data_IF_197723325530
#
_entry.id   IF_197723325530
#
_cell.length_a   1.000
_cell.length_b   1.000
_cell.length_c   1.000
_cell.angle_alpha   90.00
_cell.angle_beta   90.00
_cell.angle_gamma   90.00
#
_symmetry.space_group_name_H-M   'P 1'
#
loop_
_entity.id
_entity.type
_entity.pdbx_description
1 polymer ?
#
# COMPACT_ATOMS: atom_id res chain seq x y z
N UNK A 1 -35.99 -38.96 -30.52
CA UNK A 1 -34.49 -39.96 -29.29
C UNK A 1 -33.88 -38.49 -28.72
N UNK A 2 -33.93 -38.06 -27.60
CA UNK A 2 -33.34 -37.54 -26.74
C UNK A 2 -32.39 -38.00 -26.04
N UNK A 3 -30.84 -37.39 -26.17
CA UNK A 3 -29.77 -38.20 -25.76
C UNK A 3 -29.37 -36.88 -24.86
N UNK A 4 -30.21 -37.24 -23.08
CA UNK A 4 -30.15 -36.46 -21.92
C UNK A 4 -28.55 -37.00 -22.07
N UNK A 5 -27.45 -36.15 -22.15
CA UNK A 5 -26.22 -36.21 -21.72
C UNK A 5 -25.86 -35.61 -19.90
N UNK A 6 -25.98 -36.61 -19.00
CA UNK A 6 -25.29 -35.97 -17.67
C UNK A 6 -24.18 -35.62 -17.88
N UNK A 7 -23.43 -34.52 -17.46
CA UNK A 7 -22.09 -34.13 -17.13
C UNK A 7 -21.94 -34.68 -16.00
N UNK A 8 -20.85 -35.59 -15.52
CA UNK A 8 -20.79 -36.26 -14.72
C UNK A 8 -20.23 -35.44 -13.57
N UNK A 9 -19.55 -34.10 -13.90
CA UNK A 9 -19.06 -33.23 -12.47
C UNK A 9 -19.45 -32.39 -12.22
N UNK A 10 -21.10 -32.04 -13.15
CA UNK A 10 -22.15 -30.47 -12.31
C UNK A 10 -23.19 -31.32 -12.49
N UNK A 11 -24.17 -30.99 -11.49
CA UNK A 11 -25.05 -31.46 -11.55
C UNK A 11 -26.27 -30.01 -12.34
N UNK A 12 -25.74 -29.93 -13.39
CA UNK A 12 -26.05 -28.98 -14.59
C UNK A 12 -26.89 -29.40 -15.69
N UNK A 13 -28.04 -29.76 -16.09
CA UNK A 13 -28.39 -29.83 -17.64
C UNK A 13 -27.85 -29.15 -18.62
N UNK A 14 -26.70 -29.14 -19.41
CA UNK A 14 -26.44 -28.36 -20.77
C UNK A 14 -27.58 -29.01 -21.73
N UNK A 15 -28.24 -28.33 -22.61
CA UNK A 15 -29.26 -28.34 -23.16
C UNK A 15 -28.47 -28.44 -24.60
N UNK A 16 -27.52 -29.58 -25.03
CA UNK A 16 -27.24 -30.15 -26.46
C UNK A 16 -28.63 -29.95 -27.30
N UNK A 17 -28.04 -29.17 -28.12
CA UNK A 17 -29.46 -28.50 -29.07
C UNK A 17 -28.69 -29.36 -30.42
N UNK A 18 -29.66 -30.43 -30.69
CA UNK A 18 -29.52 -31.25 -31.91
C UNK A 18 -31.60 -31.62 -32.56
N UNK A 19 -31.56 -30.73 -33.02
CA UNK A 19 -32.23 -30.16 -34.11
C UNK A 19 -33.99 -29.66 -33.55
N UNK A 20 -34.71 -29.80 -32.57
CA UNK A 20 -35.68 -29.85 -32.42
C UNK A 20 -35.81 -28.42 -32.08
N UNK A 21 -35.26 -27.46 -31.24
CA UNK A 21 -34.71 -25.83 -31.27
C UNK A 21 -35.39 -25.17 -32.33
N UNK A 22 -35.00 -25.51 -33.34
CA UNK A 22 -35.68 -24.91 -35.01
C UNK A 22 -37.57 -24.63 -34.73
N UNK A 23 -38.03 -25.17 -33.97
CA UNK A 23 -39.00 -25.57 -34.27
C UNK A 23 -40.10 -25.08 -32.76
N UNK A 24 -39.14 -25.12 -31.43
CA UNK A 24 -39.71 -24.40 -30.20
C UNK A 24 -39.27 -22.83 -30.56
N UNK A 25 -38.58 -22.15 -31.25
CA UNK A 25 -37.79 -20.73 -31.98
C UNK A 25 -38.75 -20.39 -33.12
N UNK A 26 -39.83 -21.44 -33.96
CA UNK A 26 -40.60 -20.58 -34.54
C UNK A 26 -42.06 -20.39 -33.76
N UNK A 27 -42.16 -20.61 -32.76
CA UNK A 27 -43.30 -20.67 -31.79
C UNK A 27 -43.42 -19.42 -31.32
N UNK A 28 -42.32 -18.31 -30.65
CA UNK A 28 -41.39 -17.43 -30.20
C UNK A 28 -41.49 -16.67 -31.12
N UNK A 29 -41.80 -16.74 -32.47
CA UNK A 29 -40.77 -15.41 -33.48
C UNK A 29 -42.38 -14.97 -32.90
N UNK A 30 -41.81 -13.65 -33.66
CA UNK A 30 -42.28 -11.91 -32.95
C UNK A 30 -43.65 -12.17 -33.86
N UNK A 31 -45.07 -11.90 -33.52
CA UNK A 31 -46.06 -11.89 -34.51
C UNK A 31 -46.56 -10.49 -35.16
N UNK A 32 -45.66 -9.68 -34.49
CA UNK A 32 -45.92 -8.23 -35.04
C UNK A 32 -44.85 -7.63 -34.36
N UNK A 33 -44.04 -6.38 -35.15
CA UNK A 33 -43.12 -5.06 -34.26
C UNK A 33 -44.34 -4.36 -33.78
N UNK A 34 -43.98 -3.39 -32.70
CA UNK A 34 -44.79 -2.76 -31.92
C UNK A 34 -44.48 -1.09 -32.78
N UNK A 35 -45.11 -0.20 -32.45
CA UNK A 35 -44.70 0.89 -32.94
C UNK A 35 -43.53 1.43 -32.96
N UNK A 36 -42.51 0.97 -31.71
CA UNK A 36 -41.51 1.34 -30.99
C UNK A 36 -40.29 0.51 -32.27
N UNK A 37 -41.21 -0.27 -33.21
CA UNK A 37 -39.53 -1.94 -33.83
C UNK A 37 -39.50 -2.72 -32.82
N UNK A 38 -40.13 -2.61 -31.52
CA UNK A 38 -39.91 -3.90 -30.51
C UNK A 38 -40.29 -5.36 -31.14
N UNK A 39 -40.08 -6.32 -30.55
CA UNK A 39 -40.48 -7.45 -31.45
C UNK A 39 -41.85 -8.40 -30.27
N UNK A 40 -43.04 -8.22 -30.71
CA UNK A 40 -44.22 -8.74 -29.77
C UNK A 40 -44.46 -10.38 -29.87
N UNK A 41 -44.23 -10.81 -28.91
CA UNK A 41 -44.38 -12.41 -28.81
C UNK A 41 -45.87 -12.37 -28.24
N UNK A 42 -46.26 -13.75 -29.06
CA UNK A 42 -47.77 -14.03 -28.47
C UNK A 42 -48.55 -13.90 -27.43
N UNK A 43 -49.42 -13.71 -26.94
CA UNK A 43 -49.73 -13.40 -25.22
C UNK A 43 -49.61 -15.32 -25.13
N UNK A 44 -49.08 -15.74 -24.31
CA UNK A 44 -49.42 -17.21 -23.69
C UNK A 44 -48.19 -17.86 -24.31
N UNK A 45 -47.55 -17.41 -25.08
CA UNK A 45 -46.15 -18.47 -25.88
C UNK A 45 -45.49 -18.35 -24.49
N UNK A 46 -44.74 -17.86 -23.69
CA UNK A 46 -44.05 -18.23 -22.40
C UNK A 46 -44.56 -19.26 -21.49
N UNK A 47 -45.67 -19.22 -21.32
CA UNK A 47 -46.86 -20.17 -20.56
C UNK A 47 -46.51 -21.27 -21.00
N UNK A 48 -47.11 -21.54 -22.30
CA UNK A 48 -47.03 -22.60 -22.86
C UNK A 48 -45.46 -23.06 -23.39
N UNK A 49 -44.27 -22.50 -23.55
CA UNK A 49 -43.22 -22.96 -23.62
C UNK A 49 -42.94 -23.47 -21.89
N UNK A 50 -43.04 -22.70 -20.92
CA UNK A 50 -43.16 -23.40 -19.73
C UNK A 50 -43.77 -24.54 -19.26
N UNK A 51 -44.71 -25.18 -19.20
CA UNK A 51 -45.54 -26.46 -19.16
C UNK A 51 -44.31 -27.53 -19.63
N UNK A 52 -44.30 -26.58 -21.58
CA UNK A 52 -43.38 -28.21 -22.03
C UNK A 52 -42.02 -28.33 -21.32
N UNK A 53 -41.55 -27.47 -20.67
CA UNK A 53 -39.90 -27.36 -20.32
C UNK A 53 -39.98 -27.74 -18.82
N UNK A 54 -40.90 -27.38 -18.08
CA UNK A 54 -41.35 -27.83 -16.45
C UNK A 54 -40.53 -26.45 -15.71
N UNK A 55 -41.12 -24.97 -16.07
CA UNK A 55 -40.04 -24.51 -15.42
C UNK A 55 -40.66 -23.22 -15.44
N UNK A 56 -40.90 -22.24 -14.63
CA UNK A 56 -41.83 -20.64 -14.48
C UNK A 56 -41.37 -20.19 -16.04
N UNK A 57 -42.42 -19.42 -16.70
CA UNK A 57 -42.46 -18.81 -17.66
C UNK A 57 -41.44 -17.41 -17.41
N UNK A 58 -41.33 -17.13 -16.04
CA UNK A 58 -40.10 -15.97 -16.25
C UNK A 58 -39.04 -16.08 -16.31
N UNK A 59 -38.46 -17.53 -15.97
CA UNK A 59 -37.27 -18.15 -16.39
C UNK A 59 -36.66 -17.95 -17.87
N UNK A 60 -37.80 -18.24 -18.48
CA UNK A 60 -37.80 -18.70 -19.93
C UNK A 60 -37.82 -17.11 -20.64
N UNK A 61 -38.99 -16.44 -20.11
CA UNK A 61 -38.81 -14.40 -20.57
C UNK A 61 -37.30 -14.20 -20.53
N UNK A 62 -36.77 -14.28 -19.41
CA UNK A 62 -35.33 -13.81 -18.73
C UNK A 62 -34.43 -15.05 -19.79
N UNK A 63 -34.22 -15.95 -20.22
CA UNK A 63 -33.52 -16.04 -21.01
C UNK A 63 -33.67 -15.65 -22.40
N UNK A 64 -34.87 -15.64 -22.97
CA UNK A 64 -35.06 -15.18 -24.35
C UNK A 64 -34.65 -13.78 -24.18
N UNK A 65 -34.79 -13.02 -23.53
CA UNK A 65 -34.14 -11.42 -23.58
C UNK A 65 -32.74 -11.33 -23.84
N UNK A 66 -31.78 -12.74 -23.14
CA UNK A 66 -30.79 -12.70 -23.10
C UNK A 66 -30.26 -12.72 -24.75
N UNK A 67 -31.15 -14.06 -25.03
CA UNK A 67 -30.81 -14.46 -26.58
C UNK A 67 -31.08 -13.32 -27.48
N UNK A 68 -32.45 -12.90 -27.12
CA UNK A 68 -32.29 -11.21 -28.24
C UNK A 68 -31.30 -10.16 -28.12
N UNK A 69 -30.84 -9.52 -26.74
CA UNK A 69 -29.72 -9.34 -26.72
C UNK A 69 -28.63 -9.77 -26.92
N UNK A 70 -28.13 -10.71 -26.98
CA UNK A 70 -26.93 -11.66 -28.23
C UNK A 70 -26.97 -11.88 -29.38
N UNK A 71 -28.24 -12.00 -30.12
CA UNK A 71 -28.45 -11.76 -31.34
C UNK A 71 -28.49 -10.18 -32.32
N UNK A 72 -28.64 -9.45 -31.29
CA UNK A 72 -28.59 -7.66 -31.54
C UNK A 72 -27.00 -6.94 -31.13
N UNK A 73 -26.17 -8.36 -30.96
CA UNK A 73 -24.11 -8.17 -30.31
C UNK A 73 -23.91 -8.71 -31.60
N UNK A 74 -24.53 -9.43 -32.48
CA UNK A 74 -23.83 -9.99 -34.11
C UNK A 74 -23.33 -11.46 -33.70
N UNK A 75 -23.58 -11.81 -32.39
CA UNK A 75 -23.14 -13.12 -31.95
C UNK A 75 -24.22 -13.99 -32.98
N UNK A 76 -24.27 -15.18 -33.36
CA UNK A 76 -24.77 -16.00 -34.56
C UNK A 76 -25.44 -17.00 -33.78
N UNK A 77 -26.53 -17.25 -33.35
CA UNK A 77 -26.76 -18.87 -32.39
C UNK A 77 -27.53 -18.04 -30.93
N UNK A 78 -26.69 -16.98 -30.25
CA UNK A 78 -27.00 -16.58 -29.34
C UNK A 78 -25.79 -16.85 -28.38
N UNK A 79 -26.03 -16.13 -27.11
CA UNK A 79 -24.75 -16.70 -25.93
C UNK A 79 -26.01 -17.51 -25.08
N UNK A 80 -25.57 -18.88 -25.12
CA UNK A 80 -26.01 -20.04 -24.54
C UNK A 80 -25.60 -20.52 -22.72
N UNK A 81 -24.34 -19.63 -23.10
CA UNK A 81 -23.04 -20.07 -21.10
C UNK A 81 -23.62 -19.44 -20.02
N UNK A 82 -23.73 -19.98 -19.08
CA UNK A 82 -23.93 -20.03 -18.03
C UNK A 82 -23.20 -18.80 -17.22
N UNK A 83 -24.05 -17.62 -16.95
CA UNK A 83 -22.93 -16.20 -15.81
C UNK A 83 -22.42 -16.95 -15.03
N UNK A 84 -23.03 -18.03 -13.99
CA UNK A 84 -23.32 -18.35 -13.04
C UNK A 84 -21.62 -18.39 -12.15
N UNK A 85 -20.69 -19.01 -13.14
CA UNK A 85 -19.09 -19.23 -12.87
C UNK A 85 -18.41 -17.57 -13.11
N UNK A 86 -19.13 -16.71 -13.72
CA UNK A 86 -18.88 -15.52 -13.70
C UNK A 86 -19.04 -14.38 -12.53
N UNK A 87 -20.22 -14.70 -12.12
CA UNK A 87 -20.79 -13.95 -11.36
C UNK A 87 -21.26 -14.17 -9.82
N UNK A 88 -20.12 -15.67 -9.36
CA UNK A 88 -19.70 -16.33 -8.50
C UNK A 88 -18.40 -15.47 -7.56
N UNK A 89 -19.02 -15.52 -6.20
CA UNK A 89 -18.06 -15.07 -5.28
C UNK A 89 -18.03 -13.31 -5.17
N UNK A 90 -17.55 -13.07 -4.04
CA UNK A 90 -16.91 -11.75 -3.44
C UNK A 90 -16.29 -10.65 -4.59
N UNK A 91 -16.80 -9.76 -4.86
CA UNK A 91 -15.71 -8.82 -5.90
C UNK A 91 -14.94 -8.42 -5.28
N UNK A 92 -13.52 -8.27 -6.18
CA UNK A 92 -12.31 -7.71 -5.59
C UNK A 92 -12.86 -6.06 -5.53
N UNK A 93 -12.55 -5.14 -4.45
CA UNK A 93 -11.88 -4.18 -4.47
C UNK A 93 -11.68 -3.36 -5.49
N UNK A 94 -11.98 -2.37 -6.52
CA UNK A 94 -11.41 -1.51 -6.99
C UNK A 94 -10.12 -0.92 -6.77
N UNK A 95 -8.87 -1.45 -8.10
CA UNK A 95 -7.51 -1.07 -7.13
C UNK A 95 -7.20 0.51 -7.52
N UNK A 96 -8.14 0.80 -9.26
CA UNK A 96 -8.09 2.47 -9.39
C UNK A 96 -8.27 3.48 -8.00
N UNK A 97 -9.41 3.30 -7.25
CA UNK A 97 -10.11 4.34 -6.20
C UNK A 97 -8.83 3.94 -5.19
N UNK A 98 -8.40 2.47 -5.11
CA UNK A 98 -7.35 2.56 -4.05
C UNK A 98 -5.98 2.97 -4.25
N UNK A 99 -5.65 3.05 -5.63
CA UNK A 99 -4.11 3.88 -6.02
C UNK A 99 -4.51 5.52 -5.93
N UNK A 100 -5.56 6.04 -6.00
CA UNK A 100 -6.09 7.67 -6.05
C UNK A 100 -6.20 8.07 -4.36
N UNK A 101 -6.67 6.85 -3.14
CA UNK A 101 -6.39 7.21 -1.85
C UNK A 101 -4.95 7.18 -1.07
N UNK A 102 -4.58 6.53 -1.90
CA UNK A 102 -2.84 6.40 -1.49
C UNK A 102 -1.93 7.22 -2.06
N UNK A 103 -2.16 7.99 -3.27
CA UNK A 103 -0.99 8.77 -3.47
C UNK A 103 -1.83 10.63 -2.93
N UNK A 104 -2.89 10.20 -2.52
CA UNK A 104 -3.53 11.76 -1.48
C UNK A 104 -2.67 11.67 0.12
N UNK A 105 -2.14 10.68 0.46
CA UNK A 105 -1.76 10.50 1.41
C UNK A 105 -0.45 11.35 1.73
N UNK A 106 0.07 12.46 2.72
CA UNK A 106 1.41 12.90 2.94
C UNK A 106 2.47 12.36 2.69
N UNK A 107 3.42 12.88 2.34
CA UNK A 107 4.42 11.84 2.39
C UNK A 107 5.63 11.18 3.36
N UNK A 108 5.20 12.25 4.61
CA UNK A 108 5.15 11.95 5.87
C UNK A 108 4.59 10.03 6.36
N UNK A 109 3.45 10.35 6.42
CA UNK A 109 2.46 9.17 6.59
C UNK A 109 2.73 8.13 5.99
N UNK A 110 3.55 7.83 4.58
CA UNK A 110 3.94 6.78 3.64
C UNK A 110 4.81 5.60 4.25
N UNK A 111 5.42 5.86 5.04
CA UNK A 111 6.35 5.08 6.03
C UNK A 111 5.99 3.99 6.71
N UNK A 112 5.09 4.26 7.26
CA UNK A 112 4.32 3.14 8.25
C UNK A 112 2.90 2.46 7.64
N UNK A 113 2.85 1.09 7.11
CA UNK A 113 1.54 0.32 6.41
C UNK A 113 0.52 0.80 7.33
N UNK A 114 0.42 1.21 8.48
CA UNK A 114 -0.69 1.22 9.57
C UNK A 114 -0.99 2.41 9.57
N UNK A 115 -0.03 3.48 9.41
CA UNK A 115 -0.39 5.02 9.20
C UNK A 115 -0.71 5.36 7.70
N UNK A 116 -0.31 4.55 6.46
CA UNK A 116 -0.89 4.67 5.46
C UNK A 116 -1.83 4.33 5.34
N UNK A 117 -2.68 3.50 6.23
CA UNK A 117 -3.96 2.81 6.39
C UNK A 117 -4.90 3.74 6.67
N UNK A 118 -4.65 4.00 7.82
CA UNK A 118 -5.63 5.10 9.13
C UNK A 118 -5.66 6.74 8.23
N UNK A 119 -4.60 7.28 7.42
CA UNK A 119 -5.05 8.38 6.92
C UNK A 119 -5.55 8.43 5.63
N UNK A 120 -5.55 7.06 4.72
CA UNK A 120 -6.40 6.93 3.68
C UNK A 120 -7.87 5.89 3.69
N UNK A 121 -7.84 5.71 4.81
CA UNK A 121 -8.94 5.14 5.66
C UNK A 121 -9.55 3.63 4.75
N UNK A 122 -8.32 3.51 4.76
CA UNK A 122 -8.34 1.90 4.20
C UNK A 122 -8.12 0.54 4.95
N UNK A 123 -8.45 -0.30 4.95
CA UNK A 123 -7.86 -1.90 5.75
C UNK A 123 -6.36 -2.05 5.60
N UNK A 124 -5.64 -2.15 6.67
CA UNK A 124 -4.39 -2.52 6.28
C UNK A 124 -3.53 -3.79 5.77
N UNK A 125 -4.92 -4.85 5.87
CA UNK A 125 -4.47 -5.51 4.53
C UNK A 125 -4.76 -5.31 3.27
N UNK A 126 -5.27 -4.16 2.97
CA UNK A 126 -5.55 -3.64 1.10
C UNK A 126 -4.10 -3.35 1.06
N UNK A 127 -4.08 -2.21 1.45
CA UNK A 127 -2.13 -1.85 1.84
C UNK A 127 -0.89 -2.78 1.69
N UNK A 128 -0.92 -3.90 2.47
CA UNK A 128 0.05 -5.20 2.29
C UNK A 128 -0.23 -5.87 1.08
N UNK A 129 -1.71 -6.24 0.65
CA UNK A 129 -1.87 -6.50 -0.74
C UNK A 129 -0.95 -5.83 -1.64
N UNK A 130 -1.74 -4.31 -2.07
CA UNK A 130 -1.09 -3.38 -2.73
C UNK A 130 0.11 -3.28 -3.32
N UNK A 131 1.35 -3.73 -1.91
CA UNK A 131 2.82 -4.06 -1.90
C UNK A 131 2.97 -5.10 -2.08
N UNK A 132 2.36 -6.72 -2.48
CA UNK A 132 2.71 -7.78 -2.54
C UNK A 132 2.18 -7.72 -4.03
N UNK A 133 1.72 -7.13 -4.74
CA UNK A 133 1.10 -7.19 -6.07
C UNK A 133 1.49 -6.45 -7.00
N UNK A 134 2.43 -5.27 -6.24
CA UNK A 134 3.74 -4.54 -6.54
C UNK A 134 2.73 -3.40 -7.23
N UNK A 135 2.02 -3.17 -6.85
CA UNK A 135 1.45 -1.80 -7.27
C UNK A 135 2.16 -0.17 -6.26
N UNK A 136 2.66 -0.98 -4.96
CA UNK A 136 3.25 -0.10 -4.22
C UNK A 136 4.65 -0.54 -4.29
N UNK A 137 5.69 0.46 -4.56
CA UNK A 137 7.26 -0.13 -4.17
C UNK A 137 7.57 0.76 -3.08
N UNK A 138 8.35 -0.25 -1.86
CA UNK A 138 9.10 0.21 -0.67
C UNK A 138 10.53 1.23 -1.30
N UNK A 139 10.69 2.58 -1.44
CA UNK A 139 11.73 3.08 -1.29
C UNK A 139 12.21 3.37 -0.53
N UNK A 140 13.74 2.82 0.17
CA UNK A 140 14.77 3.39 1.06
C UNK A 140 15.14 4.50 0.40
N UNK A 141 15.08 6.07 1.26
CA UNK A 141 15.84 6.98 0.96
C UNK A 141 17.52 6.75 1.12
N UNK A 142 18.29 5.72 1.60
CA UNK A 142 19.09 5.08 2.00
C UNK A 142 20.13 5.16 0.62
N UNK A 143 20.53 6.18 0.63
CA UNK A 143 21.81 6.65 -0.39
C UNK A 143 22.90 6.97 0.09
N UNK A 144 23.96 5.40 0.21
CA UNK A 144 25.60 5.42 0.58
C UNK A 144 26.09 6.36 -0.21
N UNK A 145 27.13 7.30 0.00
CA UNK A 145 27.92 8.23 -0.96
C UNK A 145 28.76 7.02 -1.32
N UNK A 146 28.31 7.31 -2.88
CA UNK A 146 29.15 5.91 -3.65
C UNK A 146 30.70 6.55 -3.09
N UNK A 147 31.44 5.63 -3.11
CA UNK A 147 32.85 5.91 -2.68
C UNK A 147 33.38 5.67 -3.84
N UNK A 148 34.26 6.68 -4.12
CA UNK A 148 35.18 7.08 -5.22
C UNK A 148 36.70 6.43 -5.13
N UNK A 149 37.15 5.61 -6.06
CA UNK A 149 38.44 5.03 -5.93
C UNK A 149 39.35 5.54 -5.18
N UNK A 150 39.39 7.02 -4.99
CA UNK A 150 40.58 7.80 -4.05
C UNK A 150 39.78 8.28 -3.08
N UNK A 151 38.53 8.17 -2.66
CA UNK A 151 37.75 7.80 -0.96
C UNK A 151 37.68 6.27 -0.73
N UNK A 152 38.70 5.44 -1.34
CA UNK A 152 38.64 3.86 -1.09
C UNK A 152 40.16 4.12 -0.25
N UNK A 153 40.93 4.61 -1.67
CA UNK A 153 42.57 4.70 -1.07
C UNK A 153 42.94 5.93 0.24
N UNK A 154 42.41 6.83 0.25
CA UNK A 154 42.39 7.94 1.70
C UNK A 154 41.74 7.11 3.12
N UNK A 155 40.53 5.62 3.11
CA UNK A 155 40.25 4.84 4.04
C UNK A 155 41.01 4.05 4.23
N UNK A 156 41.62 3.40 3.06
CA UNK A 156 43.08 2.20 3.54
C UNK A 156 44.28 3.23 4.07
N UNK A 157 44.97 3.83 3.70
CA UNK A 157 45.77 5.08 4.23
C UNK A 157 45.30 5.26 6.06
N UNK A 158 43.98 5.58 6.53
CA UNK A 158 43.89 6.03 7.38
C UNK A 158 43.78 4.82 8.70
N UNK A 159 43.11 3.91 8.08
CA UNK A 159 43.47 2.69 8.83
C UNK A 159 44.45 2.07 8.88
N UNK A 160 45.44 2.28 7.81
CA UNK A 160 47.05 1.87 7.57
C UNK A 160 47.73 3.01 8.57
N UNK A 161 47.17 3.97 9.58
CA UNK A 161 47.70 4.74 10.29
C UNK A 161 47.37 4.25 11.59
N UNK A 162 47.09 3.61 11.79
CA UNK A 162 46.74 3.13 13.55
C UNK A 162 47.31 1.58 13.71
N UNK A 163 48.13 0.89 12.11
CA UNK A 163 48.90 -0.31 12.69
C UNK A 163 50.05 0.59 12.53
N UNK A 164 50.87 -0.23 13.95
CA UNK A 164 52.51 -0.03 13.99
C UNK A 164 53.26 -1.13 12.88
N UNK A 165 54.23 -0.49 11.64
CA UNK A 165 54.76 -1.40 10.92
C UNK A 165 55.87 -2.03 11.43
N UNK A 166 56.46 -2.27 12.54
CA UNK A 166 57.05 -3.37 12.99
C UNK A 166 56.66 -4.45 13.96
N UNK A 167 55.75 -4.05 14.54
CA UNK A 167 54.59 -4.93 15.19
C UNK A 167 53.55 -5.91 14.65
N UNK A 168 53.27 -4.72 13.31
CA UNK A 168 51.66 -5.29 12.44
C UNK A 168 50.55 -5.68 13.54
N UNK A 169 50.67 -4.56 14.60
CA UNK A 169 49.55 -4.33 15.43
C UNK A 169 49.12 -3.45 15.16
N UNK A 170 47.16 -3.31 16.05
CA UNK A 170 46.68 -2.27 16.06
C UNK A 170 46.80 -1.33 17.08
N UNK A 171 47.01 -0.05 16.77
CA UNK A 171 47.29 0.96 18.11
C UNK A 171 46.11 0.72 19.16
N UNK A 172 45.63 0.69 20.14
CA UNK A 172 44.22 0.52 21.03
C UNK A 172 43.75 2.11 20.75
N UNK A 173 44.03 3.05 20.54
CA UNK A 173 43.72 4.42 20.36
C UNK A 173 43.21 5.20 21.27
N UNK A 174 44.13 4.80 22.67
CA UNK A 174 43.62 5.19 24.15
C UNK A 174 43.29 6.58 24.14
N UNK A 175 44.22 7.52 23.03
CA UNK A 175 44.67 8.38 22.97
C UNK A 175 43.70 9.01 22.22
N UNK A 176 42.86 8.79 21.41
CA UNK A 176 41.75 9.52 19.93
C UNK A 176 40.32 9.15 21.12
N UNK A 177 39.61 10.32 20.70
CA UNK A 177 38.39 10.54 21.02
C UNK A 177 37.12 11.03 19.95
N UNK A 178 36.57 10.08 19.59
CA UNK A 178 35.57 10.11 18.73
C UNK A 178 34.30 11.19 18.83
N UNK A 179 34.37 11.87 18.19
CA UNK A 179 33.31 13.38 18.46
C UNK A 179 32.48 12.94 17.07
N UNK A 180 31.24 12.67 16.88
CA UNK A 180 30.40 13.09 15.96
C UNK A 180 29.00 14.08 16.07
N UNK A 181 28.62 14.59 15.45
CA UNK A 181 27.38 15.61 15.38
C UNK A 181 26.20 14.81 14.70
N UNK A 182 25.65 14.64 15.54
CA UNK A 182 23.84 14.44 15.11
C UNK A 182 22.63 15.18 14.90
N UNK A 183 22.13 15.70 13.95
CA UNK A 183 20.75 16.39 14.07
C UNK A 183 20.01 15.71 14.90
N UNK A 184 19.24 15.77 16.12
CA UNK A 184 18.28 15.49 16.49
C UNK A 184 16.71 16.38 16.35
N UNK A 185 15.71 15.85 15.65
CA UNK A 185 14.49 16.72 15.82
C UNK A 185 13.53 16.41 17.00
N UNK A 186 13.91 17.54 17.79
CA UNK A 186 12.92 17.91 18.94
C UNK A 186 11.11 17.56 18.94
N UNK A 187 10.70 17.67 17.47
CA UNK A 187 9.51 17.55 17.17
C UNK A 187 8.66 16.41 16.80
N UNK A 188 9.74 15.03 17.43
CA UNK A 188 9.47 14.42 17.44
C UNK A 188 9.30 13.21 18.31
N UNK A 189 8.42 13.42 19.28
CA UNK A 189 7.73 12.98 20.93
C UNK A 189 7.45 10.94 20.42
N UNK A 190 7.29 10.72 18.95
CA UNK A 190 6.30 9.29 18.37
C UNK A 190 7.81 8.40 18.04
N UNK A 191 9.63 9.06 18.22
CA UNK A 191 10.62 7.85 17.84
C UNK A 191 11.47 8.16 19.20
N UNK A 192 11.37 8.13 20.62
CA UNK A 192 12.25 7.67 21.61
C UNK A 192 11.48 6.69 22.13
N UNK A 193 11.38 5.17 21.30
CA UNK A 193 11.03 4.21 21.88
C UNK A 193 12.91 3.14 21.22
N UNK A 194 13.49 2.99 22.24
CA UNK A 194 14.64 1.91 22.33
C UNK A 194 14.15 0.59 22.61
N UNK A 195 13.65 -0.24 21.01
CA UNK A 195 13.58 -1.71 20.63
C UNK A 195 13.96 -2.75 21.32
N UNK A 196 15.52 -2.32 22.08
CA UNK A 196 15.61 -3.12 22.53
C UNK A 196 16.08 -3.26 24.28
N UNK A 197 15.84 -2.23 24.44
CA UNK A 197 15.65 -1.79 26.22
C UNK A 197 14.34 -1.92 26.40
N UNK A 198 13.28 -2.01 25.40
CA UNK A 198 11.77 -1.71 25.43
C UNK A 198 11.31 -0.19 26.47
N UNK A 199 11.91 0.58 26.60
CA UNK A 199 11.85 2.39 27.40
C UNK A 199 11.94 3.02 26.37
N UNK A 200 11.11 4.21 26.99
CA UNK A 200 11.65 5.51 25.95
C UNK A 200 12.85 6.21 26.47
N UNK A 201 13.49 6.62 25.54
CA UNK A 201 15.23 7.32 25.55
C UNK A 201 15.30 7.58 26.45
N UNK A 202 16.25 7.90 27.43
CA UNK A 202 16.18 8.36 28.68
C UNK A 202 17.37 9.46 28.62
N UNK A 203 17.56 10.02 27.88
CA UNK A 203 18.74 10.88 27.70
C UNK A 203 19.71 10.73 28.35
N UNK A 204 20.04 9.31 29.35
CA UNK A 204 21.50 9.10 29.79
C UNK A 204 22.58 7.97 28.80
N UNK A 205 22.70 8.88 28.10
CA UNK A 205 24.41 8.15 27.95
C UNK A 205 25.13 9.70 26.79
N UNK A 206 26.04 10.25 27.21
CA UNK A 206 26.91 11.36 26.67
C UNK A 206 26.06 12.62 25.36
N UNK A 207 25.02 12.75 25.58
CA UNK A 207 24.34 13.84 24.30
C UNK A 207 24.21 15.60 24.82
N UNK A 208 25.24 16.06 24.87
CA UNK A 208 25.01 17.39 25.04
C UNK A 208 24.35 18.32 24.03
N UNK A 209 23.57 18.91 23.81
CA UNK A 209 22.51 19.38 23.22
C UNK A 209 23.50 20.58 23.13
N UNK A 210 23.60 21.43 21.51
CA UNK A 210 23.97 22.51 21.24
C UNK A 210 22.72 23.79 21.55
N UNK A 211 22.45 24.06 22.72
CA UNK A 211 21.09 24.73 23.28
C UNK A 211 21.49 25.86 24.08
N UNK A 212 21.04 27.11 23.86
CA UNK A 212 20.73 28.21 24.82
C UNK A 212 19.32 28.68 25.35
N UNK A 213 19.36 28.69 26.80
CA UNK A 213 18.42 29.01 27.25
C UNK A 213 18.02 30.44 27.04
N UNK A 214 17.23 30.84 26.79
CA UNK A 214 16.40 32.17 26.66
C UNK A 214 15.05 32.61 27.23
N UNK A 215 14.49 34.10 27.07
CA UNK A 215 13.34 34.39 27.72
C UNK A 215 12.58 34.72 26.81
N UNK A 216 11.08 34.14 26.59
CA UNK A 216 10.84 34.12 25.67
C UNK A 216 10.30 36.12 25.07
N UNK A 217 10.84 36.85 24.45
CA UNK A 217 10.57 38.10 24.14
C UNK A 217 8.75 38.59 23.72
N UNK A 218 8.17 37.49 23.26
CA UNK A 218 7.10 37.69 22.83
C UNK A 218 6.07 36.71 22.96
N UNK A 219 4.57 36.71 23.49
CA UNK A 219 3.97 36.00 23.46
C UNK A 219 3.66 35.32 22.24
N UNK A 220 3.59 33.96 22.55
CA UNK A 220 3.11 33.18 20.94
C UNK A 220 1.84 32.11 22.07
N UNK A 221 1.43 31.53 20.64
CA UNK A 221 0.42 30.05 20.73
C UNK A 221 1.05 29.15 22.14
N UNK A 222 2.14 28.63 21.92
CA UNK A 222 2.83 27.47 22.22
C UNK A 222 3.28 28.27 23.93
N UNK A 223 3.90 29.33 24.01
CA UNK A 223 4.94 30.36 24.95
C UNK A 223 4.34 31.21 25.58
N UNK A 224 4.24 31.32 26.45
CA UNK A 224 4.21 33.07 27.38
C UNK A 224 5.28 33.67 27.10
N UNK A 225 5.22 35.34 27.51
CA UNK A 225 6.34 36.43 27.06
C UNK A 225 7.05 35.97 28.81
N UNK A 226 8.16 35.66 28.43
CA UNK A 226 9.52 35.67 30.06
C UNK A 226 8.95 34.23 30.24
N UNK A 227 8.72 33.50 29.33
CA UNK A 227 8.65 32.26 29.79
C UNK A 227 10.09 31.50 29.13
N UNK A 228 11.03 30.75 30.55
CA UNK A 228 12.28 30.67 29.81
C UNK A 228 11.82 29.37 28.53
N UNK A 229 12.63 29.36 27.56
CA UNK A 229 12.82 28.96 26.27
C UNK A 229 14.03 27.99 26.08
N UNK A 230 14.36 27.20 25.97
CA UNK A 230 15.47 26.62 25.06
C UNK A 230 15.27 26.90 22.94
N UNK A 231 16.38 27.09 23.09
CA UNK A 231 16.45 26.96 21.70
C UNK A 231 18.11 26.43 21.12
N UNK A 232 18.32 26.53 19.85
CA UNK A 232 19.23 26.28 19.04
C UNK A 232 20.00 26.86 19.19
N UNK A 233 21.57 26.71 19.59
CA UNK A 233 22.56 28.35 19.13
C UNK A 233 22.15 28.32 17.72
N UNK A 234 22.34 29.16 17.12
CA UNK A 234 22.24 30.11 15.83
C UNK A 234 23.62 29.36 14.96
N UNK A 235 24.50 29.27 15.53
CA UNK A 235 25.79 29.04 14.79
C UNK A 235 26.81 28.57 15.79
N UNK A 236 27.38 27.03 15.44
CA UNK A 236 28.36 26.20 16.61
C UNK A 236 29.40 26.65 15.77
N UNK A 237 30.14 27.11 16.24
CA UNK A 237 31.77 27.50 15.91
C UNK A 237 32.61 26.60 16.84
N UNK A 238 33.98 26.55 16.53
CA UNK A 238 35.41 25.84 17.33
C UNK A 238 35.20 26.14 18.68
N UNK A 239 34.82 27.45 18.78
CA UNK A 239 35.12 27.97 20.35
C UNK A 239 33.88 27.09 21.20
N UNK A 240 32.55 27.34 20.48
CA UNK A 240 31.48 26.34 21.14
C UNK A 240 31.47 25.18 21.41
N UNK A 241 31.80 24.29 20.56
CA UNK A 241 32.48 23.08 20.12
C UNK A 241 33.56 22.50 21.66
N UNK A 242 34.72 23.96 21.76
CA UNK A 242 35.56 22.92 22.30
C UNK A 242 35.17 23.87 23.80
N UNK A 243 34.73 24.30 24.22
CA UNK A 243 33.90 24.94 25.37
C UNK A 243 33.46 23.90 25.68
N UNK A 244 32.48 22.78 25.32
CA UNK A 244 31.19 22.03 25.18
C UNK A 244 32.76 20.25 25.53
N UNK A 245 33.35 20.30 24.77
CA UNK A 245 34.70 19.47 24.90
C UNK A 245 35.11 19.57 27.20
N UNK A 246 35.66 20.74 26.91
CA UNK A 246 36.26 20.90 27.98
C UNK A 246 35.33 21.01 29.45
N UNK A 247 34.18 22.20 29.14
CA UNK A 247 33.45 21.97 30.20
C UNK A 247 32.43 20.61 30.01
N UNK A 248 31.89 19.86 29.79
CA UNK A 248 31.43 18.68 29.50
C UNK A 248 31.67 17.63 28.91
N UNK A 249 32.31 17.51 28.38
CA UNK A 249 33.12 16.20 27.29
C UNK A 249 33.97 15.04 28.63
N UNK A 250 34.89 15.90 28.70
CA UNK A 250 36.09 15.57 29.31
C UNK A 250 36.01 15.16 30.97
N UNK A 251 35.23 16.22 31.49
CA UNK A 251 34.60 15.89 32.98
C UNK A 251 33.87 14.90 33.15
N UNK A 252 32.84 14.60 32.31
CA UNK A 252 32.24 12.96 32.11
C UNK A 252 32.83 11.46 31.74
N UNK A 253 34.19 11.77 31.27
CA UNK A 253 34.84 10.71 30.76
C UNK A 253 35.87 10.35 32.18
N UNK A 254 36.51 11.92 32.74
CA UNK A 254 37.10 11.32 34.13
C UNK A 254 36.43 10.78 35.19
N UNK A 255 34.75 10.73 35.15
CA UNK A 255 34.15 10.73 35.99
C UNK A 255 33.53 9.01 35.84
N UNK A 256 33.96 8.73 34.56
CA UNK A 256 33.73 7.51 34.27
C UNK A 256 34.79 6.36 35.22
#
# INVERSE_FOLDING_TARGET
MLLVGRDENCNKIAIAVATPTLQWMASVRPSSTDFFGSAITARGAFAKVASDVKRDPSTISAIWRRYVAAVELGVVGGEWKSIIKQHCGRKMKNRGELREKLVRVPMEDRTVKRRVAATAGVSRHLVRQAVKEGMLKRRTTFIKPVLTPENKLQRVEHTLSFINDRTLEFEPMHNVVHVDEKWFHSDRDKRSYDSHRKQQWDDKIGIWSFTEKYEAQRSSKNRAKGAICTRNIDTVDREVYREYLISKVFPAIKAQ
#
